data_IF_219577472487
#
_entry.id   IF_219577472487
#
_cell.length_a   1.000
_cell.length_b   1.000
_cell.length_c   1.000
_cell.angle_alpha   90.00
_cell.angle_beta   90.00
_cell.angle_gamma   90.00
#
_symmetry.space_group_name_H-M   'P 1'
#
loop_
_entity.id
_entity.type
_entity.pdbx_description
1 polymer ?
#
# COMPACT_ATOMS: atom_id res chain seq x y z
N UNK A 1 14.37 -13.09 -7.70
CA UNK A 1 13.29 -12.68 -6.44
C UNK A 1 13.02 -11.05 -6.21
N UNK A 2 13.17 -10.38 -6.81
CA UNK A 2 12.55 -8.81 -6.64
C UNK A 2 10.89 -8.37 -6.28
N UNK A 3 10.19 -9.05 -6.21
CA UNK A 3 8.89 -8.92 -6.86
C UNK A 3 8.03 -8.44 -4.88
N UNK A 4 8.48 -9.12 -3.81
CA UNK A 4 7.40 -9.30 -3.19
C UNK A 4 8.30 -7.72 -2.34
N UNK A 5 9.18 -7.26 -2.79
CA UNK A 5 9.71 -6.10 -1.97
C UNK A 5 8.58 -4.95 -2.44
N UNK A 6 8.54 -4.86 -4.22
CA UNK A 6 7.71 -3.77 -4.80
C UNK A 6 6.66 -3.43 -4.23
N UNK A 7 5.71 -5.07 -3.56
CA UNK A 7 4.25 -4.44 -3.21
C UNK A 7 4.25 -4.31 -1.54
N UNK A 8 5.04 -4.85 -0.67
CA UNK A 8 4.98 -4.35 0.38
C UNK A 8 5.55 -2.59 0.68
N UNK A 9 6.40 -2.30 0.21
CA UNK A 9 7.49 -0.99 -0.46
C UNK A 9 6.33 0.35 -0.73
N UNK A 10 5.30 -0.49 -1.48
CA UNK A 10 4.29 0.47 -1.67
C UNK A 10 2.76 0.35 -1.16
N UNK A 11 3.10 0.03 -0.03
CA UNK A 11 2.18 0.61 1.11
C UNK A 11 2.74 1.20 2.21
N UNK A 12 2.08 2.10 2.30
CA UNK A 12 2.09 3.14 4.12
C UNK A 12 1.41 2.63 5.21
N UNK A 13 2.33 3.28 6.02
CA UNK A 13 1.14 2.46 7.39
C UNK A 13 1.14 3.76 7.98
N UNK A 14 0.62 4.58 8.46
CA UNK A 14 -0.01 6.11 9.30
C UNK A 14 -1.07 5.18 10.44
N UNK A 15 -0.09 5.71 11.65
CA UNK A 15 -1.09 4.91 12.78
C UNK A 15 -1.69 6.53 13.02
N UNK A 16 -2.70 6.25 14.07
CA UNK A 16 -3.52 6.65 14.61
C UNK A 16 -4.66 7.29 13.65
N UNK A 17 -4.92 6.80 12.19
CA UNK A 17 -6.08 7.81 11.29
C UNK A 17 -6.81 7.23 11.30
N UNK A 18 -8.22 7.17 10.64
CA UNK A 18 -8.07 8.83 11.33
C UNK A 18 -8.62 9.15 12.62
N UNK A 19 -8.70 8.17 13.41
CA UNK A 19 -8.72 7.98 14.92
C UNK A 19 -7.73 6.91 15.52
N UNK A 20 -7.21 7.75 16.53
CA UNK A 20 -6.31 6.96 17.34
C UNK A 20 -6.95 5.10 17.41
N UNK A 21 -5.85 4.51 17.87
CA UNK A 21 -6.10 3.40 17.66
C UNK A 21 -5.92 2.24 16.30
N UNK A 22 -5.91 3.20 15.20
CA UNK A 22 -6.04 2.15 14.31
C UNK A 22 -4.57 2.46 13.19
N UNK A 23 -4.30 1.87 12.36
CA UNK A 23 -3.32 1.61 11.58
C UNK A 23 -3.38 1.48 9.91
N UNK A 24 -3.53 2.80 9.88
CA UNK A 24 -4.34 2.83 8.59
C UNK A 24 -3.46 2.86 7.02
N UNK A 25 -3.45 1.75 6.39
CA UNK A 25 -2.60 1.43 5.23
C UNK A 25 -2.91 2.00 3.96
N UNK A 26 -1.98 2.89 3.51
CA UNK A 26 -2.57 3.96 2.79
C UNK A 26 -1.51 3.28 1.19
N UNK A 27 -2.93 2.42 0.20
CA UNK A 27 -2.15 2.18 -1.08
C UNK A 27 -2.76 2.99 -2.24
N UNK A 28 -2.59 4.52 -2.22
CA UNK A 28 -2.54 5.29 -3.37
C UNK A 28 -1.59 5.53 -4.18
N UNK A 29 -0.52 4.52 -3.41
CA UNK A 29 0.69 4.46 -4.45
C UNK A 29 0.88 3.16 -5.00
N UNK A 30 -0.07 1.86 -5.13
CA UNK A 30 -0.29 1.07 -5.63
C UNK A 30 -1.65 1.69 -6.47
N UNK A 31 -2.21 2.34 -6.70
CA UNK A 31 -3.48 2.79 -7.37
C UNK A 31 -2.74 3.08 -8.49
N UNK A 32 -1.98 4.07 -8.29
CA UNK A 32 -1.31 4.95 -9.12
C UNK A 32 -0.67 4.37 -10.17
N UNK A 33 -0.36 3.23 -9.85
CA UNK A 33 0.52 1.85 -10.72
C UNK A 33 -0.44 1.50 -11.88
N UNK A 34 -1.20 1.79 -12.93
CA UNK A 34 -1.93 0.85 -13.59
C UNK A 34 -1.53 -0.89 -13.69
N UNK A 35 0.00 -1.01 -13.90
CA UNK A 35 0.34 -2.26 -13.89
C UNK A 35 0.42 -3.33 -12.52
N UNK A 36 0.54 -2.12 -11.44
CA UNK A 36 0.31 -2.97 -9.55
C UNK A 36 -0.92 -3.12 -9.52
N UNK A 37 -1.49 -2.38 -10.19
CA UNK A 37 -3.22 -2.34 -10.12
C UNK A 37 -4.17 -3.60 -10.04
N UNK A 38 -3.53 -3.83 -11.81
CA UNK A 38 -3.77 -5.11 -12.50
C UNK A 38 -3.21 -6.07 -11.68
N UNK A 39 -2.45 -6.51 -11.38
CA UNK A 39 -1.79 -7.75 -10.66
C UNK A 39 -2.36 -8.10 -8.99
N UNK A 40 -2.69 -7.02 -8.78
CA UNK A 40 -3.73 -7.47 -6.95
C UNK A 40 -5.07 -7.46 -7.38
N UNK A 41 -5.58 -7.33 -7.89
CA UNK A 41 -6.93 -8.17 -8.75
C UNK A 41 -7.25 -9.18 -9.47
#
# INVERSE_FOLDING_TARGET
MQFEHDLKDSIRSIPDYPKPGIIFRDITTLLGNARAFRRAV
#
